data_IF_134627770511
#
_entry.id   IF_134627770511
#
_cell.length_a   1.000
_cell.length_b   1.000
_cell.length_c   1.000
_cell.angle_alpha   90.00
_cell.angle_beta   90.00
_cell.angle_gamma   90.00
#
_symmetry.space_group_name_H-M   'P 1'
#
loop_
_entity.id
_entity.type
_entity.pdbx_description
1 polymer ?
#
# COMPACT_ATOMS: atom_id res chain seq x y z
N UNK A 1 49.43 1.33 14.43
CA UNK A 1 48.79 0.69 16.28
C UNK A 1 48.28 1.78 16.86
N UNK A 2 46.81 0.74 17.35
CA UNK A 2 45.75 1.33 18.78
C UNK A 2 44.46 2.48 17.67
N UNK A 3 43.69 1.56 17.27
CA UNK A 3 42.49 2.11 17.65
C UNK A 3 42.12 2.57 19.11
N UNK A 4 40.86 3.33 18.88
CA UNK A 4 40.20 3.59 20.48
C UNK A 4 38.59 4.09 19.67
N UNK A 5 37.58 3.20 19.36
CA UNK A 5 36.61 3.54 19.55
C UNK A 5 35.61 3.15 20.42
N UNK A 6 35.14 4.69 21.12
CA UNK A 6 34.55 4.96 21.90
C UNK A 6 33.16 4.63 21.38
N UNK A 7 32.25 3.79 21.97
CA UNK A 7 31.14 3.45 21.26
C UNK A 7 30.01 4.12 22.67
N UNK A 8 29.43 5.31 21.91
CA UNK A 8 28.53 5.98 22.71
C UNK A 8 27.44 5.40 21.82
N UNK A 9 26.31 4.88 22.54
CA UNK A 9 25.10 4.37 22.02
C UNK A 9 24.23 5.31 21.31
N UNK A 10 23.94 5.21 20.00
CA UNK A 10 23.01 5.96 19.36
C UNK A 10 22.18 4.96 19.15
N UNK A 11 20.61 5.28 19.59
CA UNK A 11 19.71 4.62 19.42
C UNK A 11 19.75 5.00 17.72
N UNK A 12 20.06 4.02 16.97
CA UNK A 12 19.14 4.02 15.47
C UNK A 12 18.32 3.75 15.18
N UNK A 13 17.32 4.54 15.37
CA UNK A 13 16.05 4.32 15.34
C UNK A 13 15.86 4.34 13.61
N UNK A 14 15.70 3.18 13.37
CA UNK A 14 15.46 2.79 12.07
C UNK A 14 14.21 3.40 11.58
N UNK A 15 13.75 4.67 11.41
CA UNK A 15 12.70 5.20 10.64
C UNK A 15 13.02 4.65 9.13
N UNK A 16 12.44 3.60 8.99
CA UNK A 16 12.20 3.00 7.27
C UNK A 16 11.53 3.55 6.96
N UNK A 17 11.71 4.49 5.92
CA UNK A 17 10.75 5.30 5.06
C UNK A 17 10.32 4.14 3.83
N UNK A 18 9.20 3.65 4.22
CA UNK A 18 8.33 2.83 2.70
C UNK A 18 8.87 3.68 2.02
N UNK A 19 10.00 3.44 1.09
CA UNK A 19 9.68 4.41 -0.28
C UNK A 19 8.85 3.85 -0.90
N UNK A 20 7.24 4.71 -1.22
CA UNK A 20 6.33 4.27 -2.48
C UNK A 20 7.30 4.34 -3.52
N UNK A 21 7.31 2.80 -4.22
CA UNK A 21 7.68 2.84 -5.77
C UNK A 21 6.45 3.54 -6.23
N UNK A 22 7.45 4.74 -7.12
CA UNK A 22 6.95 5.61 -7.88
C UNK A 22 5.97 4.66 -9.29
N UNK A 23 4.90 5.03 -9.79
CA UNK A 23 4.12 4.44 -10.91
C UNK A 23 4.96 4.63 -11.94
N UNK A 24 5.44 5.82 -11.92
CA UNK A 24 6.43 6.26 -13.63
C UNK A 24 8.19 6.53 -12.90
N UNK A 25 8.86 5.87 -12.84
CA UNK A 25 10.60 6.06 -13.18
C UNK A 25 11.35 6.84 -14.35
N UNK A 26 11.14 7.90 -14.43
CA UNK A 26 12.41 8.18 -15.18
C UNK A 26 14.34 8.78 -14.78
N UNK A 27 14.71 7.42 -15.18
CA UNK A 27 16.44 7.70 -15.18
C UNK A 27 16.90 8.92 -16.01
N UNK A 28 17.73 9.23 -15.90
CA UNK A 28 18.52 10.10 -16.75
C UNK A 28 20.36 10.82 -15.69
N UNK A 29 20.63 9.17 -15.23
CA UNK A 29 21.63 9.52 -14.24
C UNK A 29 22.79 8.35 -14.49
N UNK A 30 23.89 9.27 -14.94
CA UNK A 30 25.14 8.15 -15.60
C UNK A 30 25.53 7.40 -14.37
N UNK A 31 25.82 6.05 -14.09
CA UNK A 31 26.08 5.06 -12.90
C UNK A 31 27.69 4.82 -13.76
N UNK A 32 28.47 5.80 -13.09
CA UNK A 32 29.99 5.51 -13.28
C UNK A 32 30.68 5.04 -12.27
N UNK A 33 30.59 4.77 -10.67
CA UNK A 33 30.89 4.19 -9.84
C UNK A 33 30.63 2.72 -9.60
N UNK A 34 31.34 1.78 -9.47
CA UNK A 34 31.31 0.71 -9.16
C UNK A 34 30.31 0.07 -8.41
N UNK A 35 29.10 -0.61 -8.51
CA UNK A 35 28.11 -1.16 -7.91
C UNK A 35 27.15 -1.79 -8.27
N UNK A 36 26.23 -1.97 -7.61
CA UNK A 36 24.81 -2.68 -8.02
C UNK A 36 23.75 -1.72 -7.58
N UNK A 37 22.88 -1.32 -9.02
CA UNK A 37 21.82 -0.43 -8.93
C UNK A 37 20.49 -1.08 -8.78
N UNK A 38 19.35 -0.54 -8.20
CA UNK A 38 17.77 -1.03 -8.57
C UNK A 38 17.34 -0.26 -8.37
N UNK A 39 16.34 0.16 -9.79
CA UNK A 39 15.18 1.08 -9.95
C UNK A 39 13.76 0.06 -10.00
N UNK A 40 12.96 0.44 -9.45
CA UNK A 40 11.89 0.02 -9.08
C UNK A 40 10.74 0.72 -9.44
N UNK A 41 9.62 0.46 -10.38
CA UNK A 41 8.38 1.33 -11.02
C UNK A 41 7.07 0.36 -10.79
N UNK A 42 6.04 0.73 -10.14
CA UNK A 42 4.46 -0.27 -10.09
C UNK A 42 4.41 -0.20 -11.94
N UNK A 43 4.32 1.08 -12.81
CA UNK A 43 4.32 0.75 -14.24
C UNK A 43 5.51 0.73 -14.82
N UNK A 44 6.20 1.84 -15.15
CA UNK A 44 6.96 2.26 -16.79
C UNK A 44 8.39 2.77 -15.58
N UNK A 45 9.16 2.24 -16.46
CA UNK A 45 10.61 2.83 -16.36
C UNK A 45 10.81 3.26 -17.52
N UNK A 46 11.37 4.55 -17.78
CA UNK A 46 12.27 4.87 -18.75
C UNK A 46 13.65 5.66 -18.23
N UNK A 47 14.72 5.02 -18.65
CA UNK A 47 15.80 4.68 -19.12
C UNK A 47 16.47 5.87 -20.17
N UNK A 48 17.42 6.52 -19.50
CA UNK A 48 18.77 7.78 -20.92
C UNK A 48 19.61 7.70 -20.41
N UNK A 49 20.13 6.73 -19.37
CA UNK A 49 21.44 6.36 -18.59
C UNK A 49 22.68 5.73 -19.00
N UNK A 50 24.04 5.89 -19.02
CA UNK A 50 25.41 5.40 -19.07
C UNK A 50 25.29 4.29 -17.64
N UNK A 51 26.01 3.08 -18.16
CA UNK A 51 26.36 1.99 -17.37
C UNK A 51 27.60 2.35 -17.48
N UNK A 52 28.39 2.06 -16.23
CA UNK A 52 30.11 2.27 -16.71
C UNK A 52 30.37 0.66 -16.08
N UNK A 53 31.92 0.77 -16.71
CA UNK A 53 32.43 -0.83 -16.84
C UNK A 53 31.71 -1.33 -15.21
N UNK A 54 31.63 -2.42 -15.71
CA UNK A 54 31.91 -3.67 -13.94
C UNK A 54 30.42 -2.65 -13.29
N UNK A 55 29.65 -2.17 -13.21
CA UNK A 55 28.78 -1.87 -12.85
C UNK A 55 27.16 -2.52 -12.89
N UNK A 56 26.40 -3.12 -12.04
CA UNK A 56 25.45 -3.87 -12.58
C UNK A 56 24.14 -2.64 -12.39
N UNK A 57 23.30 -2.53 -13.18
CA UNK A 57 21.64 -2.20 -13.21
C UNK A 57 20.71 -3.01 -13.38
N UNK A 58 19.35 -3.44 -12.58
CA UNK A 58 18.57 -3.61 -12.69
C UNK A 58 17.22 -2.85 -12.38
N UNK A 59 16.38 -3.19 -13.75
CA UNK A 59 15.26 -2.43 -13.80
C UNK A 59 14.24 -3.28 -13.58
N UNK A 60 12.87 -2.89 -12.78
CA UNK A 60 12.25 -3.84 -12.25
C UNK A 60 10.33 -2.89 -12.53
N UNK A 61 9.65 -3.34 -13.62
CA UNK A 61 8.49 -2.09 -13.73
C UNK A 61 7.24 -3.48 -13.95
N UNK A 62 6.38 -3.07 -13.16
CA UNK A 62 4.98 -3.49 -13.24
C UNK A 62 4.53 -3.73 -14.70
N UNK A 63 4.80 -2.71 -15.62
CA UNK A 63 4.21 -3.18 -16.93
C UNK A 63 5.12 -2.98 -17.82
N UNK A 64 5.93 -1.74 -18.04
CA UNK A 64 6.72 -1.54 -18.96
C UNK A 64 8.39 -0.86 -18.73
N UNK A 65 9.42 -1.69 -19.19
CA UNK A 65 10.71 -0.35 -19.23
C UNK A 65 10.76 -0.28 -20.43
N UNK A 66 11.03 1.03 -21.05
CA UNK A 66 11.85 1.68 -22.01
C UNK A 66 12.88 2.13 -21.94
N UNK A 67 14.21 1.55 -22.86
CA UNK A 67 15.35 2.77 -22.94
C UNK A 67 15.60 3.41 -24.28
N UNK A 68 15.13 4.66 -23.52
CA UNK A 68 15.42 5.94 -24.99
C UNK A 68 16.67 6.36 -25.21
N UNK A 69 16.78 6.91 -26.88
CA UNK A 69 17.90 7.48 -27.15
C UNK A 69 18.99 8.02 -26.22
N UNK A 70 20.18 7.53 -25.72
CA UNK A 70 21.23 8.14 -25.01
C UNK A 70 21.34 7.06 -23.92
N UNK A 71 20.53 5.87 -23.76
CA UNK A 71 21.39 4.39 -23.16
C UNK A 71 22.46 3.92 -23.75
N UNK A 72 23.25 3.74 -22.49
CA UNK A 72 24.46 3.46 -23.55
C UNK A 72 25.15 2.33 -22.31
N UNK A 73 25.43 1.48 -22.51
CA UNK A 73 26.54 0.05 -21.72
C UNK A 73 27.57 -0.26 -21.55
N UNK A 74 28.95 0.07 -20.75
CA UNK A 74 30.14 -0.39 -21.49
C UNK A 74 30.39 -1.45 -21.46
N UNK A 75 30.99 -2.30 -21.97
CA UNK A 75 32.45 -3.25 -22.19
C UNK A 75 32.11 -4.05 -20.55
N UNK A 76 31.81 -4.40 -20.03
CA UNK A 76 32.23 -5.38 -18.97
C UNK A 76 30.93 -4.81 -17.62
N UNK A 77 29.94 -3.60 -18.32
CA UNK A 77 28.74 -3.92 -17.70
C UNK A 77 28.01 -5.06 -17.10
N UNK A 78 26.98 -4.33 -16.28
CA UNK A 78 25.79 -5.88 -15.71
C UNK A 78 24.52 -5.11 -16.32
N UNK A 79 23.67 -5.46 -17.15
CA UNK A 79 21.85 -4.69 -17.50
C UNK A 79 21.00 -5.52 -17.35
N UNK A 80 20.17 -6.00 -16.47
CA UNK A 80 18.85 -6.47 -16.37
C UNK A 80 18.07 -5.96 -16.26
N UNK A 81 16.85 -6.20 -16.96
CA UNK A 81 15.27 -5.68 -16.90
C UNK A 81 14.49 -6.88 -16.80
N UNK A 82 13.56 -6.30 -16.15
CA UNK A 82 12.35 -7.83 -15.59
C UNK A 82 11.28 -6.15 -15.34
N UNK A 83 10.04 -7.16 -16.34
CA UNK A 83 8.98 -6.64 -16.44
C UNK A 83 7.96 -7.80 -15.40
N UNK A 84 7.77 -7.18 -13.89
CA UNK A 84 7.03 -8.37 -13.57
C UNK A 84 6.37 -7.26 -12.09
N UNK A 85 5.26 -8.04 -11.92
CA UNK A 85 5.01 -6.98 -10.60
C UNK A 85 5.52 -6.28 -9.36
N UNK A 86 5.65 -5.11 -9.29
CA UNK A 86 6.60 -4.60 -8.82
C UNK A 86 5.59 -3.99 -7.69
N UNK A 87 5.30 -4.84 -6.35
CA UNK A 87 4.58 -4.41 -5.12
C UNK A 87 5.32 -3.16 -5.13
N UNK A 88 4.55 -1.91 -5.13
CA UNK A 88 5.07 -0.96 -3.99
C UNK A 88 4.46 -1.66 -2.75
N UNK A 89 5.21 -1.61 -1.80
CA UNK A 89 4.34 -1.13 -0.49
C UNK A 89 3.16 0.21 -1.00
N UNK A 90 2.26 -0.71 -1.44
CA UNK A 90 1.03 -0.18 -1.27
C UNK A 90 0.75 -0.52 0.51
N UNK A 91 0.91 0.66 1.14
CA UNK A 91 0.15 0.85 2.19
C UNK A 91 -1.33 0.46 2.42
N UNK A 92 -1.53 -0.26 2.59
CA UNK A 92 -3.18 -1.32 2.17
C UNK A 92 -3.66 -0.25 3.69
N UNK A 93 -4.48 0.24 2.27
CA UNK A 93 -5.34 1.35 2.93
C UNK A 93 -6.57 0.54 4.00
N UNK A 94 -7.20 1.46 4.49
CA UNK A 94 -8.79 1.42 5.30
C UNK A 94 -9.77 0.50 4.15
N UNK A 95 -10.06 -0.56 4.46
CA UNK A 95 -10.63 -1.22 3.81
C UNK A 95 -11.47 -1.66 4.32
N UNK A 96 -13.04 -1.33 3.57
CA UNK A 96 -14.52 -2.32 3.99
C UNK A 96 -15.18 -2.77 3.28
N UNK A 97 -15.83 -4.09 3.99
CA UNK A 97 -16.53 -4.90 2.66
C UNK A 97 -17.61 -5.54 3.89
N UNK A 98 -18.54 -6.08 3.14
CA UNK A 98 -19.77 -6.88 3.99
C UNK A 98 -19.91 -8.33 2.89
N UNK A 99 -19.73 -9.58 4.03
CA UNK A 99 -20.13 -10.85 2.87
C UNK A 99 -20.91 -11.48 4.24
N UNK A 100 -22.04 -12.07 3.99
CA UNK A 100 -22.51 -12.16 2.16
C UNK A 100 -23.44 -10.62 2.17
N UNK A 101 -23.57 -10.38 0.60
CA UNK A 101 -24.18 -9.17 0.26
C UNK A 101 -24.49 -9.22 -1.24
N UNK A 102 -25.64 -9.74 -1.27
CA UNK A 102 -27.10 -9.54 -0.53
C UNK A 102 -26.80 -10.36 0.43
N UNK A 103 -27.56 -9.89 1.68
CA UNK A 103 -28.14 -11.31 2.86
C UNK A 103 -29.43 -11.17 3.53
N UNK A 104 -30.48 -12.36 3.51
CA UNK A 104 -31.92 -12.02 4.72
C UNK A 104 -31.26 -11.66 5.77
N UNK A 105 -30.45 -11.86 6.77
CA UNK A 105 -30.80 -11.52 8.32
C UNK A 105 -29.61 -10.96 8.87
N UNK A 106 -28.01 -11.97 8.42
CA UNK A 106 -26.95 -11.42 9.18
C UNK A 106 -26.06 -11.18 8.10
N UNK A 107 -25.36 -10.30 7.58
CA UNK A 107 -23.99 -10.09 7.01
C UNK A 107 -22.68 -9.58 8.32
N UNK A 108 -21.25 -10.12 7.73
CA UNK A 108 -20.16 -9.66 8.50
C UNK A 108 -19.33 -8.70 7.72
N UNK A 109 -19.52 -7.15 8.41
CA UNK A 109 -18.82 -6.07 8.13
C UNK A 109 -17.18 -6.58 8.25
N UNK A 110 -16.55 -6.61 7.24
CA UNK A 110 -14.82 -6.70 7.50
C UNK A 110 -14.15 -5.39 7.58
N UNK A 111 -13.32 -4.77 7.59
CA UNK A 111 -12.67 -3.67 7.45
C UNK A 111 -11.37 -4.17 8.02
N UNK A 112 -9.78 -2.95 7.26
CA UNK A 112 -9.05 -3.16 7.57
C UNK A 112 -8.52 -1.52 7.95
N UNK A 113 -7.50 -2.08 8.98
CA UNK A 113 -6.68 -0.97 9.34
C UNK A 113 -5.32 -1.20 9.15
N UNK A 114 -4.42 0.24 8.01
CA UNK A 114 -3.71 0.80 8.43
C UNK A 114 -2.46 0.89 9.38
N UNK A 115 -3.02 1.28 10.70
CA UNK A 115 -2.59 1.57 11.22
C UNK A 115 -3.12 1.50 12.68
N UNK A 116 -2.65 1.05 13.67
CA UNK A 116 -3.30 1.14 15.13
C UNK A 116 -4.19 2.69 15.40
N UNK A 117 -5.26 2.91 15.92
CA UNK A 117 -6.24 3.79 16.29
C UNK A 117 -7.74 3.87 16.58
N UNK A 118 -8.07 4.75 16.82
CA UNK A 118 -9.77 4.71 17.54
C UNK A 118 -10.90 4.41 16.07
N UNK A 119 -11.64 3.43 16.40
CA UNK A 119 -12.40 3.25 14.95
C UNK A 119 -13.98 2.97 15.53
N UNK A 120 -14.59 3.89 14.44
CA UNK A 120 -16.21 4.29 15.12
C UNK A 120 -16.73 3.88 13.38
N UNK A 121 -17.50 2.59 13.47
CA UNK A 121 -18.09 1.99 12.74
C UNK A 121 -19.41 1.61 12.53
N UNK A 122 -20.60 1.89 11.65
CA UNK A 122 -22.19 1.93 11.90
C UNK A 122 -22.34 1.65 10.50
N UNK A 123 -23.67 1.23 10.55
CA UNK A 123 -24.84 1.34 9.44
C UNK A 123 -25.48 2.58 9.47
N UNK A 124 -25.85 2.68 8.14
CA UNK A 124 -26.62 3.85 7.73
C UNK A 124 -27.73 3.74 6.66
N UNK A 125 -28.87 4.33 6.54
CA UNK A 125 -29.87 4.26 5.93
C UNK A 125 -29.50 4.76 4.27
N UNK A 126 -30.34 4.62 3.29
CA UNK A 126 -30.05 5.89 2.04
C UNK A 126 -30.28 7.05 1.85
N UNK A 127 -30.78 7.07 2.95
CA UNK A 127 -30.71 9.01 3.26
C UNK A 127 -29.54 9.18 4.08
N UNK A 128 -28.55 8.09 4.36
CA UNK A 128 -27.38 8.57 5.32
C UNK A 128 -27.47 8.42 7.15
N UNK A 129 -28.91 8.29 7.31
CA UNK A 129 -29.38 8.26 8.66
C UNK A 129 -28.57 7.70 9.71
N UNK A 130 -28.11 7.37 10.71
CA UNK A 130 -27.11 6.71 11.79
C UNK A 130 -28.67 5.46 11.80
N UNK A 131 -28.82 4.10 11.26
CA UNK A 131 -28.98 2.89 12.09
C UNK A 131 -28.70 2.50 13.47
N UNK A 132 -27.71 2.23 13.13
CA UNK A 132 -26.97 1.11 14.28
C UNK A 132 -25.13 1.29 14.10
N UNK A 133 -25.16 2.05 15.47
CA UNK A 133 -23.41 1.69 16.08
C UNK A 133 -22.80 0.79 16.46
N UNK A 134 -21.73 -0.36 15.37
CA UNK A 134 -21.20 -1.66 15.57
C UNK A 134 -19.94 -1.71 16.24
N UNK A 135 -19.51 -0.81 16.29
CA UNK A 135 -18.31 0.14 17.24
C UNK A 135 -18.18 1.51 17.08
N UNK A 136 -18.27 1.72 18.47
CA UNK A 136 -17.89 3.19 18.66
C UNK A 136 -17.11 3.65 19.83
N UNK A 137 -16.31 4.65 19.39
CA UNK A 137 -14.63 4.87 19.36
C UNK A 137 -14.03 3.71 20.45
N UNK A 138 -13.48 2.73 19.69
CA UNK A 138 -12.94 1.87 20.20
C UNK A 138 -11.16 2.06 19.82
N UNK A 139 -10.27 2.02 20.34
CA UNK A 139 -8.89 1.59 19.86
C UNK A 139 -8.95 0.28 19.90
N UNK A 140 -8.29 0.04 18.27
CA UNK A 140 -8.09 -1.09 17.90
C UNK A 140 -6.63 -1.33 17.03
N UNK A 141 -5.24 -2.37 17.06
CA UNK A 141 -4.60 -2.54 16.46
C UNK A 141 -5.39 -2.74 14.91
N UNK A 142 -3.47 -2.32 14.23
CA UNK A 142 -3.77 -2.30 12.93
C UNK A 142 -4.01 -4.20 12.59
N UNK A 143 -4.49 -3.47 11.45
CA UNK A 143 -5.28 -5.63 10.83
C UNK A 143 -6.43 -5.58 10.33
N UNK A 144 -7.31 -6.67 10.29
CA UNK A 144 -8.24 -7.23 9.49
C UNK A 144 -8.66 -7.40 10.77
N UNK A 145 -10.32 -6.72 10.67
CA UNK A 145 -11.40 -6.97 11.99
C UNK A 145 -12.49 -7.10 11.42
N UNK A 146 -13.37 -7.80 11.82
CA UNK A 146 -14.94 -8.49 11.56
C UNK A 146 -15.79 -8.11 12.83
N UNK A 147 -16.97 -7.63 12.38
CA UNK A 147 -18.62 -7.43 13.23
C UNK A 147 -19.70 -7.70 12.43
N UNK A 148 -20.07 -8.48 12.96
CA UNK A 148 -21.30 -9.38 12.51
C UNK A 148 -22.44 -8.19 12.84
N UNK A 149 -23.51 -7.82 11.99
CA UNK A 149 -24.57 -7.38 12.11
C UNK A 149 -25.61 -7.86 11.57
N UNK A 150 -26.81 -8.07 12.67
CA UNK A 150 -27.90 -8.91 12.63
C UNK A 150 -29.10 -7.81 12.27
N UNK A 151 -29.46 -7.59 11.08
CA UNK A 151 -30.66 -6.82 10.73
C UNK A 151 -31.62 -7.81 10.49
N UNK A 152 -32.05 -8.61 11.19
CA UNK A 152 -33.39 -9.14 10.69
C UNK A 152 -34.45 -8.77 11.41
N UNK A 153 -34.77 -7.67 11.83
CA UNK A 153 -35.79 -6.52 12.08
C UNK A 153 -35.69 -5.56 11.44
N UNK A 154 -35.44 -5.39 10.16
CA UNK A 154 -34.73 -4.29 9.23
C UNK A 154 -35.47 -4.80 8.14
N UNK A 155 -36.12 -3.66 7.04
CA UNK A 155 -36.93 -4.07 5.92
C UNK A 155 -35.87 -4.42 4.80
N UNK A 156 -36.50 -5.12 3.92
CA UNK A 156 -35.16 -5.29 2.66
C UNK A 156 -34.91 -4.31 2.17
N UNK A 157 -33.58 -3.55 1.96
CA UNK A 157 -33.70 -2.33 1.02
C UNK A 157 -31.40 -2.47 1.35
N UNK A 158 -31.41 -0.49 0.64
CA UNK A 158 -30.31 -0.57 0.52
C UNK A 158 -29.75 0.24 1.80
N UNK A 159 -28.82 0.05 2.16
CA UNK A 159 -28.04 0.42 3.71
C UNK A 159 -26.81 0.52 2.97
N UNK A 160 -25.97 1.35 3.70
CA UNK A 160 -24.60 1.54 3.96
C UNK A 160 -23.66 1.19 5.51
N UNK A 161 -22.70 0.49 5.28
CA UNK A 161 -21.84 0.58 6.13
C UNK A 161 -20.77 1.58 6.65
N UNK A 162 -20.36 2.27 7.32
CA UNK A 162 -19.36 3.37 7.25
C UNK A 162 -18.13 3.15 8.23
N UNK A 163 -16.91 3.14 8.07
CA UNK A 163 -15.91 3.13 8.94
C UNK A 163 -15.25 3.91 8.96
N UNK A 164 -14.95 4.96 10.30
CA UNK A 164 -13.94 6.14 10.34
C UNK A 164 -13.08 5.40 10.88
N UNK A 165 -11.67 6.01 10.87
CA UNK A 165 -10.18 5.72 11.98
C UNK A 165 -9.57 6.80 10.60
N UNK A 166 -8.41 7.41 11.75
CA UNK A 166 -7.10 8.09 11.58
C UNK A 166 -7.57 9.11 10.11
N UNK A 167 -8.92 9.98 10.61
CA UNK A 167 -9.08 10.79 10.07
C UNK A 167 -9.56 10.60 8.42
N UNK A 168 -9.35 9.48 8.40
CA UNK A 168 -10.22 8.54 7.01
C UNK A 168 -12.05 7.71 7.34
N UNK A 169 -12.70 8.11 6.10
CA UNK A 169 -13.72 7.82 6.47
C UNK A 169 -14.10 7.36 4.58
N UNK A 170 -14.73 6.14 4.79
CA UNK A 170 -15.19 4.71 4.09
C UNK A 170 -16.44 4.12 3.91
N UNK A 171 -17.49 4.21 3.57
CA UNK A 171 -18.16 3.02 3.52
C UNK A 171 -18.41 2.03 1.45
N UNK A 172 -19.14 1.33 2.13
CA UNK A 172 -19.77 0.35 1.55
C UNK A 172 -21.15 0.30 1.40
N UNK A 173 -21.67 -0.10 0.56
CA UNK A 173 -23.03 -0.04 -0.09
C UNK A 173 -23.08 -2.01 0.27
N UNK A 174 -24.71 -2.00 1.22
CA UNK A 174 -25.12 -2.85 1.37
C UNK A 174 -26.33 -3.40 0.99
N UNK A 175 -26.87 -4.85 0.79
CA UNK A 175 -28.36 -5.25 0.17
C UNK A 175 -29.15 -5.88 1.22
N UNK A 176 -30.00 -5.80 1.72
CA UNK A 176 -30.62 -6.55 2.86
C UNK A 176 -31.99 -7.15 1.29
N UNK A 177 -32.20 -8.52 1.22
CA UNK A 177 -32.84 -8.79 1.32
C UNK A 177 -34.49 -8.59 1.82
#
# INVERSE_FOLDING_TARGET
MRALFTIIGCYLTLTAYSQTANQHVRIRLDYEKYGQYLQEATETVEAVNKVGKSVGVEYRAGKTVVLLPGFEAKTGSVFVANVRSVSANVEKGLELTAFPNPFEQITTISYYLPANGKVNLWIADSQGKLIHRLVDDQEQTAGKHEVKWDAGAMTSGVYLSVVESNQKRINSRIVKK
#
